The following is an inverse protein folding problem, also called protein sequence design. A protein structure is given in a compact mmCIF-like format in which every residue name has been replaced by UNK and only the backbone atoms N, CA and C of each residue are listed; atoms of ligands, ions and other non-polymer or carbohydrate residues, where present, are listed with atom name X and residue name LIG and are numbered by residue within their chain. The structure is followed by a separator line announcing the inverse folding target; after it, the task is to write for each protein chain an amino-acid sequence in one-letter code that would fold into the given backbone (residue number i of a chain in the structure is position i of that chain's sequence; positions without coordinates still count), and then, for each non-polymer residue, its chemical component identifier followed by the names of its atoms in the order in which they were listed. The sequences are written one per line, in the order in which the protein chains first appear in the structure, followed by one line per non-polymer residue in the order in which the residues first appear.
data_IF_592834904291
#
_entry.id   IF_592834904291
#
_cell.length_a   1.000
_cell.length_b   1.000
_cell.length_c   1.000
_cell.angle_alpha   90.00
_cell.angle_beta   90.00
_cell.angle_gamma   90.00
#
_symmetry.space_group_name_H-M   'P 1'
#
loop_
_entity.id
_entity.type
_entity.pdbx_description
1 polymer ?
#
# COMPACT_ATOMS: atom_id res chain seq x y z
N UNK A 1 -20.02 -12.55 -6.10
CA UNK A 1 -19.25 -10.97 -7.02
C UNK A 1 -17.97 -11.33 -6.67
N UNK A 2 -17.48 -11.24 -7.26
CA UNK A 2 -15.87 -10.64 -6.90
C UNK A 2 -15.35 -9.28 -6.64
N UNK A 3 -14.59 -9.28 -5.31
CA UNK A 3 -14.71 -8.28 -4.94
C UNK A 3 -12.82 -7.97 -4.96
N UNK A 4 -12.45 -6.95 -5.30
CA UNK A 4 -11.13 -6.44 -5.76
C UNK A 4 -10.58 -4.77 -5.26
N UNK A 5 -9.50 -5.15 -4.91
CA UNK A 5 -8.83 -3.60 -4.46
C UNK A 5 -8.19 -2.96 -5.77
N UNK A 6 -7.76 -3.37 -6.78
CA UNK A 6 -7.24 -2.85 -7.97
C UNK A 6 -7.89 -2.06 -8.51
N UNK A 7 -7.17 -0.68 -8.38
CA UNK A 7 -7.45 0.09 -9.50
C UNK A 7 -7.34 -0.14 -10.91
N UNK A 8 -8.62 0.32 -11.51
CA UNK A 8 -8.18 0.30 -13.30
C UNK A 8 -8.83 1.41 -13.97
N UNK A 9 -7.92 2.31 -15.14
CA UNK A 9 -8.25 3.36 -15.59
C UNK A 9 -8.84 4.40 -14.74
N UNK A 10 -8.08 4.59 -13.38
CA UNK A 10 -8.55 5.61 -12.22
C UNK A 10 -7.61 6.51 -12.17
N UNK A 11 -7.35 7.55 -11.78
CA UNK A 11 -6.52 8.67 -11.16
C UNK A 11 -6.94 8.93 -9.95
N UNK A 12 -6.16 8.67 -8.74
CA UNK A 12 -6.18 9.23 -7.54
C UNK A 12 -5.56 10.59 -7.02
N UNK A 13 -6.80 11.70 -6.89
CA UNK A 13 -6.81 12.55 -6.28
C UNK A 13 -6.28 12.68 -4.81
N UNK A 14 -5.62 13.92 -4.49
CA UNK A 14 -5.43 14.33 -3.15
C UNK A 14 -6.42 14.56 -3.09
N UNK A 15 -7.12 14.80 -1.11
CA UNK A 15 -8.12 15.19 -0.62
C UNK A 15 -7.52 16.50 -0.68
N UNK A 16 -8.91 17.18 -0.69
CA UNK A 16 -8.81 18.57 -0.63
C UNK A 16 -8.37 19.48 1.06
N UNK A 17 -8.42 18.26 2.33
CA UNK A 17 -8.55 18.94 3.24
C UNK A 17 -7.19 18.29 3.52
N UNK A 18 -6.25 17.72 2.76
CA UNK A 18 -5.00 16.94 3.32
C UNK A 18 -3.82 18.42 3.14
N UNK A 19 -3.67 18.25 4.61
CA UNK A 19 -2.52 19.39 5.22
C UNK A 19 -1.20 19.12 4.44
N UNK A 20 -0.83 17.83 4.10
CA UNK A 20 0.69 17.94 3.67
C UNK A 20 1.05 17.56 2.24
N UNK A 21 2.18 18.13 1.92
CA UNK A 21 2.43 18.93 0.61
C UNK A 21 3.44 17.86 -0.24
N UNK A 22 4.20 16.67 0.55
CA UNK A 22 4.40 15.95 0.26
C UNK A 22 4.27 13.94 0.47
N UNK A 23 4.69 13.43 -0.25
CA UNK A 23 4.76 11.72 0.47
C UNK A 23 5.87 11.96 1.55
N UNK A 24 5.54 10.59 2.60
CA UNK A 24 6.74 10.59 3.34
C UNK A 24 6.62 8.65 3.50
N UNK A 25 7.66 8.37 3.62
CA UNK A 25 8.29 6.93 3.80
C UNK A 25 7.48 6.28 5.12
N UNK A 26 6.77 4.99 5.22
CA UNK A 26 6.47 4.87 6.62
C UNK A 26 8.04 4.47 7.66
N UNK A 27 7.26 5.23 9.17
CA UNK A 27 8.75 5.36 9.63
C UNK A 27 8.92 3.72 10.51
N UNK A 28 10.24 3.28 10.64
CA UNK A 28 10.75 2.17 11.35
C UNK A 28 10.29 2.36 12.52
N UNK A 29 9.55 1.28 12.95
CA UNK A 29 9.31 0.64 14.40
C UNK A 29 9.88 -0.76 14.81
N UNK A 30 9.99 -0.78 15.99
CA UNK A 30 10.10 -1.99 16.66
C UNK A 30 9.60 -3.27 16.07
N UNK A 31 8.06 -3.17 16.14
CA UNK A 31 7.41 -4.10 15.02
C UNK A 31 6.66 -3.18 14.32
N UNK A 32 7.22 -4.28 12.77
CA UNK A 32 6.90 -3.80 11.36
C UNK A 32 5.13 -3.78 11.71
N UNK A 33 4.76 -2.26 10.75
CA UNK A 33 3.52 -1.85 10.73
C UNK A 33 2.96 -2.30 9.32
N UNK A 34 1.95 -2.46 9.20
CA UNK A 34 1.17 -2.90 8.32
C UNK A 34 1.35 -1.98 6.83
N UNK A 35 1.45 -0.63 7.02
CA UNK A 35 1.97 0.19 6.11
C UNK A 35 3.59 -0.08 5.98
N UNK A 36 4.54 -0.32 6.90
CA UNK A 36 5.70 -0.60 6.52
C UNK A 36 6.01 -1.84 5.45
N UNK A 37 4.98 -2.98 5.91
CA UNK A 37 5.25 -4.04 5.46
C UNK A 37 4.68 -3.93 3.91
N UNK A 38 3.54 -3.29 2.97
CA UNK A 38 3.13 -2.72 2.22
C UNK A 38 4.42 -2.15 1.16
N UNK A 39 4.90 -1.01 1.82
CA UNK A 39 5.54 -0.40 1.08
C UNK A 39 7.06 -1.26 0.89
N UNK A 40 7.29 -1.87 1.74
CA UNK A 40 8.56 -2.72 1.38
C UNK A 40 8.47 -3.51 0.03
N UNK A 41 7.46 -4.34 0.29
CA UNK A 41 6.85 -4.80 -0.94
C UNK A 41 6.66 -4.66 -2.14
N UNK A 42 5.85 -3.43 -2.16
CA UNK A 42 6.28 -2.45 -3.41
C UNK A 42 7.61 -1.77 -3.92
N UNK A 43 8.25 -1.28 -3.17
CA UNK A 43 9.94 -0.95 -3.17
C UNK A 43 10.61 -1.62 -3.82
N UNK A 44 10.39 -2.94 -3.29
CA UNK A 44 11.33 -4.20 -3.52
C UNK A 44 10.76 -4.78 -5.46
N UNK A 45 9.67 -4.83 -5.62
CA UNK A 45 9.25 -4.78 -6.45
C UNK A 45 8.14 -4.18 -7.59
N UNK A 46 8.97 -2.96 -8.17
CA UNK A 46 7.85 -2.07 -8.77
C UNK A 46 6.99 -2.54 -9.30
N UNK A 47 5.84 -2.23 -9.37
CA UNK A 47 4.62 -2.03 -10.81
C UNK A 47 4.67 -4.21 -10.93
N UNK A 48 5.18 -4.71 -9.93
CA UNK A 48 5.06 -6.45 -10.56
C UNK A 48 3.66 -6.86 -10.11
N UNK A 49 3.07 -6.67 -8.81
CA UNK A 49 2.06 -7.38 -7.93
C UNK A 49 1.11 -6.39 -7.95
N UNK A 50 -0.38 -6.86 -8.32
CA UNK A 50 -1.81 -6.02 -7.78
C UNK A 50 -1.77 -5.63 -6.45
N UNK A 51 -2.50 -4.77 -5.84
CA UNK A 51 -3.10 -4.60 -4.70
C UNK A 51 -3.63 -5.51 -4.20
N UNK A 52 -4.37 -6.22 -4.45
CA UNK A 52 -5.04 -7.92 -4.14
C UNK A 52 -3.58 -8.59 -3.86
N UNK A 53 -2.82 -8.81 -4.57
CA UNK A 53 -1.76 -9.92 -3.60
C UNK A 53 -0.75 -8.94 -3.00
N UNK A 54 -0.54 -8.04 -3.20
CA UNK A 54 -0.12 -7.20 -1.59
C UNK A 54 -0.65 -7.07 -0.69
N UNK A 55 -2.01 -6.53 -0.46
CA UNK A 55 -2.86 -7.42 0.28
C UNK A 55 -3.11 -8.08 1.21
N UNK A 56 -3.30 -9.36 0.28
CA UNK A 56 -3.20 -10.60 0.48
C UNK A 56 -2.33 -11.13 1.46
N UNK A 57 -0.67 -10.89 0.68
CA UNK A 57 0.14 -11.07 1.16
C UNK A 57 1.13 -10.60 2.46
N UNK A 58 0.20 -9.19 2.95
CA UNK A 58 0.41 -8.65 4.10
C UNK A 58 -0.18 -9.16 5.35
N UNK A 59 -1.75 -9.85 4.67
CA UNK A 59 -2.69 -10.28 5.65
C UNK A 59 -1.97 -11.57 5.85
N UNK A 60 -1.27 -12.27 5.43
CA UNK A 60 -0.57 -13.98 5.45
C UNK A 60 0.64 -13.67 6.40
N UNK A 61 1.45 -12.40 5.61
CA UNK A 61 2.80 -12.20 7.28
C UNK A 61 2.33 -12.44 8.43
N UNK A 62 0.81 -11.33 8.69
CA UNK A 62 0.45 -10.91 9.88
C UNK A 62 -0.27 -11.98 10.91
N UNK A 63 -0.98 -13.01 10.28
CA UNK A 63 -1.33 -14.10 10.95
C UNK A 63 -0.39 -15.17 11.18
#
# INVERSE_FOLDING_TARGET
MIHTTNYINTFIEIADDCTISHAETPPEKKTKTLASLQYEQIKKNPYRYPSDDIIFECYAIKK
#
